data_IF_521433243566
#
_entry.id   IF_521433243566
#
_cell.length_a   1.000
_cell.length_b   1.000
_cell.length_c   1.000
_cell.angle_alpha   90.00
_cell.angle_beta   90.00
_cell.angle_gamma   90.00
#
_symmetry.space_group_name_H-M   'P 1'
#
loop_
_entity.id
_entity.type
_entity.pdbx_description
1 polymer ?
#
# COMPACT_ATOMS: atom_id res chain seq x y z
N UNK A 1 5.28 11.57 -8.51
CA UNK A 1 4.08 11.70 -9.40
C UNK A 1 3.59 12.26 -8.05
N UNK A 2 2.21 13.28 -8.34
CA UNK A 2 1.24 13.93 -7.49
C UNK A 2 0.11 13.46 -8.04
N UNK A 3 -0.85 12.66 -6.66
CA UNK A 3 -2.05 12.43 -6.81
C UNK A 3 -2.65 13.77 -6.94
N UNK A 4 -4.18 14.06 -7.42
CA UNK A 4 -5.50 14.80 -7.09
C UNK A 4 -5.84 14.49 -6.16
N UNK A 5 -6.76 15.47 -5.23
CA UNK A 5 -7.63 15.47 -4.03
C UNK A 5 -8.97 14.74 -4.81
N UNK A 6 -9.18 14.31 -6.21
CA UNK A 6 -10.47 13.75 -6.47
C UNK A 6 -9.87 12.06 -6.58
N UNK A 7 -8.53 11.41 -6.92
CA UNK A 7 -8.11 10.41 -7.23
C UNK A 7 -7.92 9.82 -5.80
N UNK A 8 -7.16 10.74 -4.80
CA UNK A 8 -7.06 10.14 -3.26
C UNK A 8 -8.81 9.98 -2.37
N UNK A 9 -9.92 10.87 -2.44
CA UNK A 9 -11.11 10.60 -2.21
C UNK A 9 -11.56 9.45 -2.98
N UNK A 10 -11.23 9.22 -4.20
CA UNK A 10 -11.63 8.01 -4.70
C UNK A 10 -11.12 6.71 -3.74
N UNK A 11 -10.35 7.33 -3.13
CA UNK A 11 -9.72 5.92 -2.79
C UNK A 11 -10.58 5.97 -1.07
N UNK A 12 -11.18 6.50 -0.44
CA UNK A 12 -11.93 6.50 0.98
C UNK A 12 -11.32 7.03 1.82
N UNK A 13 -10.32 7.85 1.40
CA UNK A 13 -9.52 8.54 2.14
C UNK A 13 -9.24 9.61 2.02
N UNK A 14 -8.80 10.63 3.64
CA UNK A 14 -8.98 12.44 3.39
C UNK A 14 -7.76 13.01 2.88
N UNK A 15 -7.71 13.52 1.32
CA UNK A 15 -6.79 14.55 0.51
C UNK A 15 -6.24 15.50 1.59
N UNK A 16 -6.67 16.11 2.37
CA UNK A 16 -6.45 16.86 3.63
C UNK A 16 -5.48 16.41 4.94
N UNK A 17 -5.72 15.13 5.18
CA UNK A 17 -5.03 14.59 5.91
C UNK A 17 -3.85 13.41 5.55
N UNK A 18 -2.81 14.45 5.45
CA UNK A 18 -1.93 13.38 4.66
C UNK A 18 -0.33 14.10 5.19
N UNK A 19 0.17 12.77 5.53
CA UNK A 19 1.10 12.59 6.25
C UNK A 19 2.59 12.62 5.31
N UNK A 20 3.82 12.87 5.44
CA UNK A 20 4.77 12.95 4.71
C UNK A 20 5.65 11.92 5.26
N UNK A 21 5.71 10.53 5.07
CA UNK A 21 6.96 9.79 5.49
C UNK A 21 8.39 9.66 5.54
N UNK A 22 8.65 10.78 4.50
CA UNK A 22 10.24 10.83 4.90
C UNK A 22 10.85 10.82 6.06
N UNK A 23 10.16 11.22 6.99
CA UNK A 23 11.08 11.43 8.24
C UNK A 23 11.16 10.14 9.20
N UNK A 24 10.97 8.86 8.47
CA UNK A 24 10.46 7.68 8.99
C UNK A 24 12.66 6.92 8.85
N UNK A 25 13.27 7.31 7.82
CA UNK A 25 14.21 7.03 6.97
C UNK A 25 14.60 7.22 6.04
N UNK A 26 16.36 7.46 5.36
CA UNK A 26 16.73 8.22 4.39
C UNK A 26 16.22 6.75 3.16
N UNK A 27 15.51 5.87 3.25
CA UNK A 27 15.27 4.74 2.34
C UNK A 27 13.68 4.56 1.94
N UNK A 28 13.06 5.46 3.08
CA UNK A 28 11.76 5.25 2.32
C UNK A 28 11.06 6.18 2.43
N UNK A 29 10.23 6.62 1.20
CA UNK A 29 9.67 7.78 0.43
C UNK A 29 8.33 7.27 0.51
N UNK A 30 7.14 8.44 0.81
CA UNK A 30 6.39 8.05 0.72
C UNK A 30 5.23 9.06 1.29
N UNK A 31 3.80 9.04 0.95
CA UNK A 31 2.20 9.71 2.07
C UNK A 31 1.49 8.64 2.59
N UNK A 32 1.24 9.02 3.60
CA UNK A 32 0.41 7.96 4.17
C UNK A 32 -1.16 9.72 4.25
N UNK A 33 -2.16 8.96 4.17
CA UNK A 33 -3.50 9.73 4.01
C UNK A 33 -4.41 8.89 5.06
N UNK A 34 -5.33 9.48 6.05
CA UNK A 34 -6.00 8.91 6.72
C UNK A 34 -7.47 9.05 6.86
N UNK A 35 -8.20 8.05 7.39
CA UNK A 35 -9.43 8.32 7.64
C UNK A 35 -9.90 8.02 8.98
N UNK A 36 -11.17 7.93 9.26
CA UNK A 36 -11.71 7.22 10.29
C UNK A 36 -11.65 5.71 10.86
N UNK A 37 -10.68 5.65 11.40
CA UNK A 37 -9.71 3.98 11.32
C UNK A 37 -9.07 3.50 11.09
N UNK A 38 -8.36 3.69 10.01
CA UNK A 38 -7.81 3.61 8.93
C UNK A 38 -7.16 4.26 7.85
N UNK A 39 -6.24 3.59 7.12
CA UNK A 39 -4.97 4.42 6.50
C UNK A 39 -4.69 3.65 5.25
N UNK A 40 -4.75 4.66 4.64
CA UNK A 40 -3.31 4.48 3.29
C UNK A 40 -1.78 4.70 3.15
N UNK A 41 -1.55 4.09 2.48
CA UNK A 41 0.16 4.58 2.95
C UNK A 41 1.09 4.18 1.69
N UNK A 42 1.88 5.08 0.53
CA UNK A 42 2.42 4.72 -0.64
C UNK A 42 3.82 4.85 -0.10
N UNK A 43 4.50 3.94 0.05
CA UNK A 43 5.76 4.35 0.36
C UNK A 43 6.53 3.45 -1.05
N UNK A 44 8.10 3.97 -1.35
CA UNK A 44 9.09 3.66 -2.01
C UNK A 44 10.50 3.41 -1.62
N UNK A 45 10.39 1.80 -2.25
CA UNK A 45 11.59 1.17 -1.12
C UNK A 45 12.62 0.89 -2.87
N UNK A 46 14.04 1.52 -2.66
CA UNK A 46 14.67 0.72 -3.48
C UNK A 46 15.41 -0.77 -3.09
N UNK A 47 14.66 -1.09 -3.29
CA UNK A 47 15.09 -2.97 -3.56
C UNK A 47 13.87 -3.53 -4.54
N UNK A 48 14.49 -5.23 -5.13
CA UNK A 48 13.99 -5.50 -6.04
C UNK A 48 12.80 -6.40 -5.62
N UNK A 49 11.24 -6.41 -5.91
CA UNK A 49 10.36 -6.48 -5.71
C UNK A 49 10.49 -8.54 -5.17
N UNK A 50 11.16 -9.04 -5.73
CA UNK A 50 11.66 -10.21 -5.05
C UNK A 50 11.81 -10.49 -3.74
N UNK A 51 12.63 -9.52 -2.61
CA UNK A 51 12.34 -9.35 -2.12
C UNK A 51 10.95 -10.00 -0.73
N UNK A 52 10.18 -9.30 -1.18
CA UNK A 52 8.93 -9.53 -0.53
C UNK A 52 8.05 -10.36 -1.17
N UNK A 53 8.81 -12.13 -1.79
CA UNK A 53 8.21 -13.71 -1.83
C UNK A 53 8.86 -14.35 -1.03
N UNK A 54 9.88 -13.62 0.10
CA UNK A 54 10.33 -14.50 1.16
C UNK A 54 9.95 -14.66 1.71
N UNK A 55 8.53 -16.13 2.00
CA UNK A 55 7.80 -16.50 2.65
C UNK A 55 8.41 -16.23 4.44
N UNK A 56 9.43 -16.84 4.55
CA UNK A 56 10.39 -16.77 6.36
C UNK A 56 9.90 -15.33 6.65
N UNK A 57 9.98 -14.32 5.57
CA UNK A 57 9.99 -13.18 6.33
C UNK A 57 8.36 -12.66 5.86
N UNK A 58 7.91 -13.06 5.29
CA UNK A 58 6.30 -12.18 4.69
C UNK A 58 5.65 -13.51 4.54
N UNK A 59 5.26 -14.42 5.58
CA UNK A 59 4.65 -15.44 5.46
C UNK A 59 3.26 -15.22 4.51
N UNK A 60 2.30 -15.85 4.14
CA UNK A 60 1.20 -15.77 2.54
C UNK A 60 1.74 -14.38 1.83
N UNK A 61 2.75 -14.08 1.65
CA UNK A 61 2.85 -13.58 0.50
C UNK A 61 2.92 -14.27 -0.92
N UNK A 62 2.11 -13.77 -1.69
CA UNK A 62 1.84 -14.15 -3.09
C UNK A 62 2.12 -13.48 -4.31
N UNK A 63 2.69 -13.80 -5.20
CA UNK A 63 2.67 -13.12 -6.63
C UNK A 63 1.19 -12.98 -7.07
N UNK A 64 0.97 -11.73 -7.74
CA UNK A 64 -0.38 -11.38 -8.27
C UNK A 64 -0.41 -10.31 -9.38
N UNK A 65 -0.93 -10.63 -10.08
CA UNK A 65 -0.79 -9.30 -11.44
C UNK A 65 -1.82 -8.21 -10.85
N UNK A 66 -1.20 -7.00 -10.62
CA UNK A 66 -1.53 -5.95 -10.37
C UNK A 66 -1.76 -4.58 -11.36
N UNK A 67 -2.85 -4.45 -11.99
CA UNK A 67 -2.62 -3.21 -13.13
C UNK A 67 -1.85 -3.83 -14.41
N UNK A 68 -1.52 -4.58 -14.41
CA UNK A 68 -1.04 -5.77 -15.49
C UNK A 68 0.75 -5.54 -15.34
N UNK A 69 1.04 -5.24 -14.01
CA UNK A 69 2.35 -5.52 -13.55
C UNK A 69 2.21 -6.59 -12.49
N UNK A 70 3.98 -7.48 -12.52
CA UNK A 70 4.13 -8.58 -11.98
C UNK A 70 4.56 -8.06 -9.83
N UNK A 71 3.19 -8.20 -9.57
CA UNK A 71 3.12 -7.46 -8.09
C UNK A 71 3.21 -8.70 -6.99
N UNK A 72 3.42 -8.07 -5.66
CA UNK A 72 3.35 -9.37 -4.50
C UNK A 72 2.18 -8.64 -3.73
N UNK A 73 1.58 -9.57 -2.84
CA UNK A 73 0.49 -9.02 -1.73
C UNK A 73 0.70 -9.89 -1.13
N UNK A 74 1.11 -9.15 0.44
CA UNK A 74 1.20 -9.68 1.57
C UNK A 74 0.83 -9.21 2.99
N UNK A 75 0.47 -10.01 3.88
CA UNK A 75 -0.39 -9.34 5.70
C UNK A 75 0.82 -9.21 5.97
N UNK A 76 1.47 -8.11 7.07
CA UNK A 76 1.62 -7.99 8.10
C UNK A 76 0.94 -6.90 9.07
N UNK A 77 1.19 -7.69 10.94
CA UNK A 77 1.72 -8.91 11.00
C UNK A 77 1.30 -10.02 10.10
N UNK A 78 1.53 -11.30 10.13
CA UNK A 78 1.31 -12.11 9.21
C UNK A 78 -0.04 -12.64 9.55
N UNK A 79 -0.47 -12.41 10.56
CA UNK A 79 -1.79 -12.98 10.72
C UNK A 79 -2.95 -11.79 10.08
N UNK A 80 -2.63 -10.66 9.55
CA UNK A 80 -2.97 -9.90 8.53
C UNK A 80 -4.30 -9.07 9.07
N UNK A 81 -4.48 -9.10 10.59
CA UNK A 81 -5.52 -8.34 11.46
C UNK A 81 -5.68 -7.13 10.72
N UNK A 82 -4.34 -6.37 10.79
CA UNK A 82 -4.58 -5.04 10.90
C UNK A 82 -3.65 -4.17 9.43
N UNK A 83 -3.44 -5.55 8.63
CA UNK A 83 -2.40 -4.21 7.34
C UNK A 83 -2.37 -5.42 6.27
N UNK A 84 -2.43 -5.40 4.96
CA UNK A 84 -2.08 -5.53 4.21
C UNK A 84 -1.59 -4.61 3.01
N UNK A 85 -0.36 -5.17 2.42
CA UNK A 85 0.60 -4.31 1.61
C UNK A 85 0.04 -4.94 0.10
N UNK A 86 0.31 -4.38 -0.87
CA UNK A 86 0.23 -4.44 -2.45
C UNK A 86 1.57 -3.69 -2.78
N UNK A 87 2.37 -4.95 -3.53
CA UNK A 87 3.83 -4.17 -3.88
C UNK A 87 3.71 -4.15 -5.59
N UNK A 88 4.34 -3.05 -5.64
CA UNK A 88 4.64 -2.73 -7.53
C UNK A 88 6.16 -3.20 -7.80
N UNK A 89 6.33 -3.44 -8.70
CA UNK A 89 7.62 -2.54 -9.40
C UNK A 89 8.15 -1.64 -9.92
N UNK A 90 9.03 -1.05 -9.73
CA UNK A 90 9.15 -0.06 -10.63
C UNK A 90 10.79 0.96 -10.37
N UNK A 91 10.89 0.36 -11.65
CA UNK A 91 12.68 0.73 -12.03
C UNK A 91 13.62 -0.53 -11.30
N UNK A 92 14.29 0.38 -10.39
CA UNK A 92 15.16 -0.21 -9.43
C UNK A 92 14.34 -0.13 -7.94
N UNK A 93 13.54 0.29 -7.75
CA UNK A 93 12.46 0.24 -6.68
C UNK A 93 11.22 -0.34 -6.50
N UNK A 94 10.59 -1.10 -5.83
CA UNK A 94 9.58 -1.25 -5.08
C UNK A 94 8.55 -0.11 -4.60
N UNK A 95 7.17 -0.26 -4.72
CA UNK A 95 6.65 0.99 -4.87
C UNK A 95 5.17 0.04 -4.19
N UNK A 96 5.27 0.17 -2.35
CA UNK A 96 4.46 -0.22 -1.74
C UNK A 96 2.96 0.26 -1.60
N UNK A 97 1.49 -0.04 -1.67
CA UNK A 97 0.28 0.09 -1.06
C UNK A 97 -0.10 -0.54 0.02
N UNK A 98 -0.03 0.38 1.28
CA UNK A 98 -0.11 -0.36 2.43
C UNK A 98 -1.82 0.16 2.70
N UNK A 99 -2.40 -0.46 3.05
CA UNK A 99 -3.70 -0.41 4.25
C UNK A 99 -3.55 -1.05 5.15
N UNK A 100 -4.22 0.03 6.09
CA UNK A 100 -4.23 -0.56 7.78
C UNK A 100 -4.73 -0.35 8.40
N UNK A 101 -5.64 -0.58 9.44
CA UNK A 101 -6.68 -0.44 10.44
C UNK A 101 -6.01 0.02 12.07
N UNK A 102 -6.54 1.11 12.24
CA UNK A 102 -5.94 1.44 14.07
C UNK A 102 -7.17 1.31 15.03
N UNK A 103 -8.31 1.45 14.50
CA UNK A 103 -9.55 1.20 15.05
C UNK A 103 -10.39 0.21 14.36
N UNK A 104 -10.51 -0.71 14.88
CA UNK A 104 -11.01 -2.22 14.49
C UNK A 104 -12.91 -1.85 14.07
N UNK A 105 -13.43 -0.89 14.92
CA UNK A 105 -14.52 -0.98 14.74
C UNK A 105 -15.23 0.05 13.80
N UNK A 106 -14.43 0.75 13.49
CA UNK A 106 -14.66 2.12 12.16
C UNK A 106 -13.43 1.53 11.16
N UNK A 107 -12.83 1.25 11.37
CA UNK A 107 -11.46 0.46 9.88
C UNK A 107 -12.49 -0.25 9.19
N UNK A 108 -13.02 -1.35 9.96
CA UNK A 108 -13.06 -2.73 9.52
C UNK A 108 -14.28 -2.33 8.81
N UNK A 109 -15.27 -1.15 9.04
CA UNK A 109 -16.60 -1.24 7.72
C UNK A 109 -16.43 -1.07 7.21
N UNK A 110 -15.13 -0.08 6.93
CA UNK A 110 -14.75 0.73 5.65
C UNK A 110 -13.74 0.03 4.21
N UNK A 111 -13.29 -0.42 5.30
CA UNK A 111 -12.57 -1.17 4.10
C UNK A 111 -12.43 -3.04 5.15
N UNK A 112 -13.48 -3.76 4.71
CA UNK A 112 -13.62 -5.15 5.15
C UNK A 112 -12.37 -6.32 4.59
N UNK A 113 -11.76 -5.85 3.48
CA UNK A 113 -10.89 -6.56 2.54
C UNK A 113 -9.84 -5.87 2.58
N UNK A 114 -8.64 -5.55 3.39
CA UNK A 114 -7.61 -5.09 3.38
C UNK A 114 -6.30 -4.97 2.36
N UNK A 115 -6.18 -6.69 1.68
CA UNK A 115 -5.81 -7.09 0.57
C UNK A 115 -6.24 -6.19 -0.38
N UNK A 116 -7.90 -6.69 -0.67
CA UNK A 116 -8.66 -6.27 -2.09
C UNK A 116 -8.38 -5.07 -1.77
N UNK A 117 -8.67 -3.70 -0.98
CA UNK A 117 -8.64 -2.44 -1.10
C UNK A 117 -6.84 -2.19 -1.37
N UNK A 118 -5.97 -2.92 -0.95
CA UNK A 118 -4.54 -2.65 -1.29
C UNK A 118 -4.38 -2.92 -2.78
N UNK A 119 -5.06 -3.67 -3.63
CA UNK A 119 -4.61 -4.19 -4.89
C UNK A 119 -5.64 -3.22 -5.30
N UNK A 120 -6.84 -2.91 -5.01
CA UNK A 120 -7.67 -2.17 -5.73
C UNK A 120 -6.78 -0.85 -5.92
N UNK A 121 -6.09 0.51 -5.23
CA UNK A 121 -5.51 1.16 -5.24
C UNK A 121 -4.05 1.24 -5.93
N UNK A 122 -3.27 -0.17 -5.49
CA UNK A 122 -1.98 0.02 -6.32
C UNK A 122 -2.51 -0.62 -7.98
N UNK A 123 -3.85 -0.83 -8.13
CA UNK A 123 -3.82 -0.98 -9.51
C UNK A 123 -3.94 0.67 -10.16
N UNK A 124 -4.64 1.40 -9.38
CA UNK A 124 -4.40 2.51 -9.89
C UNK A 124 -3.06 3.00 -9.79
N UNK A 125 -2.16 3.08 -9.06
CA UNK A 125 -0.64 3.39 -8.90
C UNK A 125 -0.13 3.13 -10.02
N UNK A 126 -0.21 1.74 -10.49
CA UNK A 126 0.33 1.07 -11.84
C UNK A 126 0.51 2.21 -12.64
N UNK A 127 -0.85 2.61 -12.93
CA UNK A 127 -1.08 3.80 -14.02
C UNK A 127 -0.28 4.90 -14.19
N UNK A 128 0.26 5.08 -12.98
CA UNK A 128 0.97 6.58 -12.99
C UNK A 128 2.68 6.15 -12.62
N UNK A 129 3.28 4.88 -12.61
CA UNK A 129 3.94 4.49 -12.11
C UNK A 129 5.36 4.64 -13.74
N UNK A 130 6.66 5.19 -13.50
CA UNK A 130 7.50 5.33 -14.78
C UNK A 130 7.96 3.82 -15.05
N UNK A 131 7.66 3.47 -16.30
CA UNK A 131 8.03 2.81 -17.20
C UNK A 131 9.23 1.99 -17.16
#
# INVERSE_FOLDING_TARGET
MAYTAEEIRSWGVDPTKVEDTATRGLEYRGCVWTADGWAIEQGVINNPISDYLNTPVYPGSRAEKIGGLDGVVYQSPATGDSMCTAALPSQQATVHVIVSIYNEKRGRKAAPDLCAKAVEVATFVATKLPK
#
